data_IF_375208721763
#
_entry.id   IF_375208721763
#
_cell.length_a   1.000
_cell.length_b   1.000
_cell.length_c   1.000
_cell.angle_alpha   90.00
_cell.angle_beta   90.00
_cell.angle_gamma   90.00
#
_symmetry.space_group_name_H-M   'P 1'
#
loop_
_entity.id
_entity.type
_entity.pdbx_description
1 polymer ?
#
# COMPACT_ATOMS: atom_id res chain seq x y z
N UNK A 1 -12.55 0.75 -29.59
CA UNK A 1 -11.54 0.13 -29.11
C UNK A 1 -11.01 0.95 -28.09
N UNK A 2 -11.68 -0.15 -26.55
CA UNK A 2 -11.20 0.35 -25.18
C UNK A 2 -9.58 0.23 -25.21
N UNK A 3 -9.35 1.39 -24.33
CA UNK A 3 -7.73 1.78 -23.76
C UNK A 3 -7.44 0.99 -22.85
N UNK A 4 -6.04 0.40 -22.49
CA UNK A 4 -5.74 -0.47 -21.59
C UNK A 4 -5.88 -0.02 -20.55
N UNK A 5 -5.99 0.06 -19.25
CA UNK A 5 -6.07 0.24 -18.14
C UNK A 5 -4.80 0.00 -17.65
N UNK A 6 -3.75 1.19 -17.11
CA UNK A 6 -2.47 1.00 -16.59
C UNK A 6 -2.25 0.12 -15.85
N UNK A 7 -1.21 -0.60 -15.60
CA UNK A 7 -1.30 -1.53 -13.90
C UNK A 7 -0.98 -0.43 -13.13
N UNK A 8 -1.66 -1.61 -11.47
CA UNK A 8 -1.51 -0.63 -10.64
C UNK A 8 -0.22 -1.01 -9.52
N UNK A 9 0.15 -0.54 -8.51
CA UNK A 9 1.57 -0.66 -7.64
C UNK A 9 1.52 -2.24 -7.38
N UNK A 10 0.00 -2.21 -6.71
CA UNK A 10 -0.19 -4.13 -6.07
C UNK A 10 0.01 -4.49 -7.42
N UNK A 11 -0.57 -4.21 -8.52
CA UNK A 11 -0.38 -5.13 -9.49
C UNK A 11 1.36 -5.49 -9.68
N UNK A 12 1.74 -4.90 -9.88
CA UNK A 12 3.45 -4.68 -10.27
C UNK A 12 4.30 -5.12 -9.22
N UNK A 13 3.70 -5.11 -7.60
CA UNK A 13 4.56 -5.82 -6.34
C UNK A 13 4.12 -6.76 -6.78
N UNK A 14 2.73 -7.54 -7.04
CA UNK A 14 2.34 -9.06 -7.17
C UNK A 14 3.18 -9.70 -8.39
N UNK A 15 3.38 -8.83 -9.43
CA UNK A 15 4.11 -9.11 -11.14
C UNK A 15 5.96 -9.85 -10.55
N UNK A 16 6.30 -8.62 -9.51
CA UNK A 16 7.61 -8.72 -9.65
C UNK A 16 7.77 -9.69 -8.23
N UNK A 17 7.30 -10.41 -7.63
CA UNK A 17 7.20 -11.40 -6.54
C UNK A 17 6.80 -12.19 -7.10
N UNK A 18 6.30 -12.77 -8.25
CA UNK A 18 6.32 -14.01 -8.91
C UNK A 18 7.69 -14.66 -10.07
N UNK A 19 7.96 -13.10 -10.58
CA UNK A 19 9.05 -13.42 -11.66
C UNK A 19 10.14 -13.63 -11.32
N UNK A 20 11.25 -14.20 -12.11
CA UNK A 20 12.47 -14.77 -11.85
C UNK A 20 14.06 -14.07 -11.86
N UNK A 21 13.78 -12.76 -11.95
CA UNK A 21 14.68 -11.73 -11.98
C UNK A 21 15.08 -11.05 -11.05
N UNK A 22 14.60 -11.57 -9.30
CA UNK A 22 14.67 -11.25 -8.61
C UNK A 22 16.46 -10.90 -7.67
N UNK A 23 16.54 -12.26 -8.64
CA UNK A 23 18.86 -12.53 -8.30
C UNK A 23 19.52 -11.46 -8.01
N UNK A 24 19.43 -10.05 -8.95
CA UNK A 24 20.39 -8.98 -9.18
C UNK A 24 20.21 -8.36 -7.45
N UNK A 25 18.47 -8.13 -6.96
CA UNK A 25 18.28 -7.04 -5.80
C UNK A 25 18.73 -8.25 -4.53
N UNK A 26 18.17 -9.45 -4.75
CA UNK A 26 18.64 -10.50 -3.72
C UNK A 26 20.43 -9.77 -3.57
N UNK A 27 21.75 -10.15 -4.28
CA UNK A 27 22.74 -9.80 -4.20
C UNK A 27 23.13 -8.70 -3.98
N UNK A 28 22.25 -7.96 -3.85
CA UNK A 28 22.57 -6.34 -2.87
C UNK A 28 21.87 -6.39 -1.52
N UNK A 29 21.33 -7.58 -0.56
CA UNK A 29 21.33 -7.83 0.45
C UNK A 29 21.64 -9.29 0.91
N UNK A 30 22.67 -9.15 1.51
CA UNK A 30 23.22 -10.50 2.35
C UNK A 30 22.30 -10.73 3.17
N UNK A 31 22.14 -12.48 2.89
CA UNK A 31 21.56 -13.35 3.42
C UNK A 31 19.83 -13.08 3.65
N UNK A 32 19.62 -12.52 2.39
CA UNK A 32 18.04 -12.63 2.10
C UNK A 32 17.90 -13.17 1.20
N UNK A 33 17.09 -14.22 1.36
CA UNK A 33 16.48 -15.51 -0.31
C UNK A 33 15.98 -15.01 -1.26
N UNK A 34 15.87 -15.09 -1.99
CA UNK A 34 14.99 -14.93 -2.97
C UNK A 34 12.73 -15.14 -2.40
N UNK A 35 13.03 -16.03 -1.89
CA UNK A 35 11.53 -16.34 -0.85
C UNK A 35 11.23 -15.15 -0.13
N UNK A 36 11.99 -14.77 0.71
CA UNK A 36 12.07 -13.71 1.44
C UNK A 36 11.51 -12.65 1.11
N UNK A 37 12.20 -12.22 0.00
CA UNK A 37 11.89 -11.13 -1.36
C UNK A 37 11.05 -11.11 -1.21
N UNK A 38 10.22 -12.54 -2.18
CA UNK A 38 9.28 -12.28 -2.33
C UNK A 38 8.01 -12.36 -1.52
N UNK A 39 8.15 -12.67 -0.58
CA UNK A 39 7.44 -12.91 0.59
C UNK A 39 7.32 -10.76 1.15
N UNK A 40 8.16 -10.35 0.95
CA UNK A 40 8.52 -9.25 1.36
C UNK A 40 7.30 -7.96 0.29
N UNK A 41 7.30 -8.22 -0.81
CA UNK A 41 6.44 -7.68 -1.95
C UNK A 41 5.76 -8.17 -2.12
N UNK A 42 4.83 -9.52 -1.71
CA UNK A 42 3.40 -9.74 -1.12
C UNK A 42 2.85 -9.14 0.02
N UNK A 43 3.86 -9.01 0.86
CA UNK A 43 2.89 -8.61 2.08
C UNK A 43 2.80 -6.38 1.84
N UNK A 44 3.88 -5.81 0.77
CA UNK A 44 3.74 -4.67 0.76
C UNK A 44 2.19 -4.29 -0.11
N UNK A 45 2.17 -5.23 -0.94
CA UNK A 45 1.01 -5.55 -2.08
C UNK A 45 -0.43 -5.27 -0.79
N UNK A 46 -0.25 -6.18 0.05
CA UNK A 46 -1.46 -6.43 0.41
C UNK A 46 -1.55 -4.79 1.76
N UNK A 47 -0.58 -4.73 1.98
CA UNK A 47 -0.69 -3.51 3.28
C UNK A 47 -1.35 -2.12 2.24
N UNK A 48 -0.89 -2.10 0.65
CA UNK A 48 -1.35 -1.30 0.09
C UNK A 48 -2.54 -1.06 -0.05
N UNK A 49 -3.54 -2.58 -0.54
CA UNK A 49 -4.56 -2.72 -0.67
C UNK A 49 -5.87 -2.43 0.86
N UNK A 50 -5.17 -2.59 1.69
CA UNK A 50 -5.68 -2.36 3.12
C UNK A 50 -5.81 -1.01 3.31
N UNK A 51 -4.85 -0.03 3.20
CA UNK A 51 -4.73 1.20 3.27
C UNK A 51 -5.73 1.83 2.00
N UNK A 52 -5.96 1.00 1.22
CA UNK A 52 -7.05 1.66 -0.16
C UNK A 52 -8.50 0.94 0.01
N UNK A 53 -8.44 0.10 1.04
CA UNK A 53 -9.89 -0.25 2.01
C UNK A 53 -10.28 0.34 3.39
N UNK A 54 -9.13 1.45 4.11
CA UNK A 54 -9.78 1.78 4.81
C UNK A 54 -11.02 2.98 4.41
N UNK A 55 -12.12 2.78 5.73
CA UNK A 55 -13.12 3.22 5.07
C UNK A 55 -12.98 4.61 5.62
N UNK A 56 -13.40 5.71 5.37
CA UNK A 56 -13.13 7.30 5.80
C UNK A 56 -13.40 7.42 6.93
N UNK A 57 -12.95 7.89 8.01
CA UNK A 57 -13.19 8.08 9.25
C UNK A 57 -15.11 8.42 9.42
N UNK A 58 -15.52 8.10 10.07
CA UNK A 58 -16.89 8.65 10.65
C UNK A 58 -17.17 9.91 10.71
N UNK A 59 -17.98 11.23 10.13
CA UNK A 59 -18.35 12.03 10.39
C UNK A 59 -18.22 12.55 11.65
N UNK A 60 -17.58 13.72 12.03
CA UNK A 60 -17.68 13.63 13.68
C UNK A 60 -19.47 14.62 13.77
N UNK A 61 -19.88 13.68 14.86
CA UNK A 61 -20.89 13.82 15.85
C UNK A 61 -21.39 15.53 15.41
N UNK A 62 -22.67 15.38 14.51
CA UNK A 62 -23.19 17.16 14.31
C UNK A 62 -23.51 17.46 16.38
N UNK A 63 -22.46 18.52 16.53
CA UNK A 63 -22.41 18.56 18.30
C UNK A 63 -21.38 19.46 18.32
N UNK A 64 -20.23 19.45 18.14
CA UNK A 64 -18.63 20.11 18.62
C UNK A 64 -18.96 21.54 17.45
N UNK A 65 -20.25 22.35 17.77
CA UNK A 65 -19.64 23.72 17.63
C UNK A 65 -19.07 24.14 18.58
N UNK A 66 -17.68 24.20 18.12
CA UNK A 66 -16.77 25.21 19.24
C UNK A 66 -17.38 26.32 19.75
N UNK A 67 -17.43 26.01 21.10
CA UNK A 67 -18.14 27.21 21.59
C UNK A 67 -17.39 28.02 21.63
N UNK A 68 -16.96 29.39 20.79
CA UNK A 68 -16.45 30.44 21.16
C UNK A 68 -16.39 31.15 22.26
N UNK A 69 -15.77 31.11 23.04
CA UNK A 69 -15.94 31.80 24.49
C UNK A 69 -15.64 32.97 24.06
N UNK A 70 -16.91 34.05 24.65
CA UNK A 70 -16.66 35.46 24.08
C UNK A 70 -15.63 35.78 25.12
N UNK A 71 -15.00 36.99 24.43
CA UNK A 71 -13.96 38.03 25.52
C UNK A 71 -14.74 38.70 26.36
N UNK A 72 -13.52 38.76 27.30
CA UNK A 72 -14.09 39.47 28.86
C UNK A 72 -14.81 40.81 28.68
#
# INVERSE_FOLDING_TARGET
MSRPVPPTLVDILRHIAREEPLTGTVRAFPGMTREDMGRLLEAAAEHLTALSLEPPPPPPPPGVRRHRRPPR
#
